data_IF_004877385846
#
_entry.id   IF_004877385846
#
_cell.length_a   1.000
_cell.length_b   1.000
_cell.length_c   1.000
_cell.angle_alpha   90.00
_cell.angle_beta   90.00
_cell.angle_gamma   90.00
#
_symmetry.space_group_name_H-M   'P 1'
#
loop_
_entity.id
_entity.type
_entity.pdbx_description
1 polymer ?
#
# COMPACT_ATOMS: atom_id res chain seq x y z
N UNK A 1 -1.40 -14.98 -3.39
CA UNK A 1 -1.05 -14.52 -2.06
C UNK A 1 0.31 -13.57 -2.26
N UNK A 2 1.35 -14.93 -3.11
CA UNK A 2 2.95 -14.25 -3.31
C UNK A 2 3.03 -12.85 -4.22
N UNK A 3 1.91 -12.50 -5.04
CA UNK A 3 2.39 -11.89 -5.90
C UNK A 3 1.82 -10.37 -5.02
N UNK A 4 0.52 -10.11 -4.34
CA UNK A 4 0.16 -9.48 -3.63
C UNK A 4 1.57 -9.33 -2.45
N UNK A 5 2.09 -9.97 -1.59
CA UNK A 5 3.21 -9.79 -0.80
C UNK A 5 4.29 -8.86 -1.22
N UNK A 6 4.85 -8.97 -2.49
CA UNK A 6 5.91 -8.52 -3.16
C UNK A 6 5.50 -6.78 -3.47
N UNK A 7 3.85 -6.35 -3.62
CA UNK A 7 3.29 -5.32 -3.75
C UNK A 7 3.76 -4.71 -2.44
N UNK A 8 3.13 -5.25 -1.20
CA UNK A 8 3.05 -4.76 -0.08
C UNK A 8 3.08 -5.71 1.29
N UNK A 9 3.98 -4.97 1.67
CA UNK A 9 4.59 -6.51 3.29
C UNK A 9 3.43 -6.56 4.20
N UNK A 10 3.73 -7.38 5.10
CA UNK A 10 3.22 -7.54 5.93
C UNK A 10 3.08 -6.31 7.12
N UNK A 11 4.16 -5.16 7.09
CA UNK A 11 3.49 -4.16 7.80
C UNK A 11 2.83 -2.97 6.88
N UNK A 12 2.59 -3.30 5.85
CA UNK A 12 1.43 -1.66 4.79
C UNK A 12 2.79 -1.41 3.95
N UNK A 13 3.75 -2.03 4.25
CA UNK A 13 5.22 -1.00 3.16
C UNK A 13 4.71 -1.08 1.34
N UNK A 14 4.38 -0.09 0.79
CA UNK A 14 4.69 -0.40 -0.27
C UNK A 14 6.15 -0.91 -1.13
N UNK A 15 6.01 -2.10 -1.68
CA UNK A 15 7.20 -2.49 -2.22
C UNK A 15 7.80 -1.79 -3.54
N UNK A 16 6.60 -1.30 -4.66
CA UNK A 16 6.48 -0.99 -5.78
C UNK A 16 7.42 0.46 -5.43
N UNK A 17 8.84 0.54 -5.87
CA UNK A 17 9.89 1.48 -5.87
C UNK A 17 9.35 2.64 -6.38
N UNK A 18 8.77 2.44 -7.95
CA UNK A 18 8.66 3.60 -8.65
C UNK A 18 7.05 4.16 -8.76
N UNK A 19 6.45 3.48 -7.34
CA UNK A 19 5.44 4.07 -6.58
C UNK A 19 5.55 4.90 -5.38
N UNK A 20 6.69 5.23 -5.01
CA UNK A 20 7.33 5.87 -3.99
C UNK A 20 7.10 7.18 -3.97
N UNK A 21 6.66 8.10 -3.06
CA UNK A 21 6.77 9.64 -3.81
C UNK A 21 8.23 10.33 -3.44
N UNK A 22 8.71 10.94 -4.09
CA UNK A 22 10.00 11.73 -3.07
C UNK A 22 9.43 13.19 -2.46
N UNK A 23 7.96 13.69 -2.76
CA UNK A 23 7.57 14.99 -2.48
C UNK A 23 8.02 15.34 -0.79
N UNK A 24 7.98 14.29 -0.49
CA UNK A 24 8.11 14.50 1.35
C UNK A 24 9.60 15.02 1.30
N UNK A 25 9.95 16.42 1.52
CA UNK A 25 10.75 17.10 1.58
C UNK A 25 10.88 18.04 3.30
N UNK A 26 11.78 18.47 3.13
CA UNK A 26 11.78 18.83 4.83
C UNK A 26 11.27 19.91 5.03
N UNK A 27 10.84 20.65 3.88
CA UNK A 27 9.59 21.80 4.34
C UNK A 27 8.17 21.37 4.63
N UNK A 28 8.01 19.81 3.67
CA UNK A 28 6.73 19.40 4.21
C UNK A 28 7.00 19.02 5.59
N UNK A 29 8.17 18.02 5.48
CA UNK A 29 8.19 17.34 7.26
C UNK A 29 7.71 18.65 8.23
N UNK A 30 8.08 19.86 7.90
CA UNK A 30 7.92 21.07 9.12
C UNK A 30 6.48 21.18 9.16
N UNK A 31 5.81 21.29 7.93
CA UNK A 31 4.59 21.81 7.64
C UNK A 31 3.77 20.32 9.12
N UNK A 32 4.02 19.25 8.31
CA UNK A 32 3.28 18.01 8.78
C UNK A 32 3.52 17.89 10.60
N UNK A 33 5.25 18.44 11.33
CA UNK A 33 4.99 18.44 12.46
C UNK A 33 4.19 19.02 13.70
N UNK A 34 3.50 19.79 13.29
CA UNK A 34 2.67 20.24 13.76
C UNK A 34 1.09 20.14 13.48
N UNK A 35 1.28 18.73 13.13
CA UNK A 35 -0.43 18.15 12.37
C UNK A 35 -0.60 16.58 13.62
N UNK A 36 -1.58 16.93 14.37
CA UNK A 36 -2.17 15.48 15.46
C UNK A 36 -2.79 14.86 14.29
N UNK A 37 -2.59 13.48 14.68
CA UNK A 37 -3.42 12.93 13.53
C UNK A 37 -4.59 12.11 14.63
N UNK A 38 -5.32 12.07 14.11
CA UNK A 38 -6.68 11.26 15.00
C UNK A 38 -6.99 11.60 16.64
N UNK A 39 -7.52 11.16 17.36
CA UNK A 39 -7.94 11.40 18.40
C UNK A 39 -9.26 12.05 18.81
N UNK A 40 -10.24 12.38 17.78
CA UNK A 40 -11.47 12.65 17.97
C UNK A 40 -12.57 11.63 19.02
N UNK A 41 -12.94 12.14 19.45
CA UNK A 41 -14.00 10.60 19.60
C UNK A 41 -14.34 9.98 18.73
N UNK A 42 -14.39 8.42 18.86
CA UNK A 42 -14.94 7.26 17.97
C UNK A 42 -14.03 7.08 16.54
N UNK A 43 -12.78 7.96 16.51
CA UNK A 43 -11.47 7.78 15.96
C UNK A 43 -10.90 6.40 15.93
N UNK A 44 -10.74 5.49 14.99
CA UNK A 44 -9.73 3.89 15.51
C UNK A 44 -8.67 4.34 15.85
N UNK A 45 -8.22 3.74 16.85
CA UNK A 45 -6.47 3.73 17.58
C UNK A 45 -5.65 3.48 16.33
N UNK A 46 -4.56 4.20 16.29
CA UNK A 46 -3.46 4.10 15.37
C UNK A 46 -3.06 3.00 15.16
N UNK A 47 -2.59 2.43 14.20
CA UNK A 47 -1.41 1.68 13.92
C UNK A 47 -0.07 1.59 14.13
N UNK A 48 0.03 1.36 15.49
CA UNK A 48 2.20 1.39 15.30
C UNK A 48 2.83 0.78 14.21
N UNK A 49 3.73 1.06 13.68
CA UNK A 49 4.41 0.94 12.62
C UNK A 49 3.81 0.13 11.33
N UNK A 50 2.61 0.59 11.16
CA UNK A 50 2.06 0.26 9.91
C UNK A 50 2.21 1.24 8.91
N UNK A 51 2.97 1.08 7.75
CA UNK A 51 2.88 1.72 6.51
C UNK A 51 4.86 1.91 7.06
N UNK A 52 5.33 3.06 5.63
CA UNK A 52 6.51 3.42 5.56
C UNK A 52 7.30 3.62 6.70
N UNK A 53 8.69 2.97 7.63
CA UNK A 53 9.38 2.80 9.03
C UNK A 53 9.75 4.29 8.77
N UNK A 54 9.55 5.20 10.19
CA UNK A 54 10.45 6.11 10.41
C UNK A 54 9.87 7.28 9.66
N UNK A 55 8.66 7.43 9.53
CA UNK A 55 7.21 8.38 9.17
C UNK A 55 6.50 8.75 10.42
N UNK A 56 6.19 10.15 11.08
CA UNK A 56 5.56 10.35 11.87
C UNK A 56 3.87 9.78 11.25
N UNK A 57 3.05 9.96 12.25
CA UNK A 57 1.12 9.71 11.98
C UNK A 57 1.03 10.51 10.71
N UNK A 58 1.50 11.76 11.27
CA UNK A 58 0.82 12.96 9.52
C UNK A 58 2.11 12.58 8.60
N UNK A 59 3.20 12.47 8.40
CA UNK A 59 3.70 11.92 7.65
C UNK A 59 3.27 10.86 6.81
N UNK A 60 3.04 9.61 7.16
CA UNK A 60 2.42 8.50 6.85
C UNK A 60 0.86 8.57 6.34
N UNK A 61 0.34 9.74 6.62
CA UNK A 61 -1.09 9.93 6.24
C UNK A 61 -1.03 10.82 5.23
N UNK A 62 -0.61 11.92 5.03
CA UNK A 62 -0.74 13.41 4.26
C UNK A 62 0.73 13.00 3.16
N UNK A 63 1.87 12.22 3.94
CA UNK A 63 3.04 12.66 2.91
C UNK A 63 3.45 11.44 2.38
N UNK A 64 3.09 9.98 2.48
CA UNK A 64 3.21 9.20 1.69
C UNK A 64 2.29 8.39 1.32
N UNK A 65 2.83 7.37 -0.17
CA UNK A 65 2.10 6.47 -0.73
C UNK A 65 1.32 5.23 -0.17
N UNK A 66 -0.04 4.71 -0.06
CA UNK A 66 -0.22 3.23 1.08
C UNK A 66 -0.88 2.80 0.09
N UNK A 67 -0.51 1.60 -0.70
CA UNK A 67 -1.59 0.20 -1.24
C UNK A 67 -1.96 -0.94 -0.28
N UNK A 68 -3.48 -0.77 -0.19
CA UNK A 68 -4.33 -1.68 0.51
C UNK A 68 -4.29 -2.93 -0.72
N UNK A 69 -4.72 -3.75 0.28
CA UNK A 69 -5.49 -5.27 -0.12
C UNK A 69 -7.31 -4.79 -0.13
N UNK A 70 -7.97 -4.61 -0.27
CA UNK A 70 -9.21 -4.52 -0.06
C UNK A 70 -10.26 -5.74 -0.05
N UNK A 71 -10.00 -6.70 -1.47
CA UNK A 71 -10.97 -8.07 -1.48
C UNK A 71 -9.65 -8.97 -1.86
N UNK A 72 -9.26 -9.88 -1.97
CA UNK A 72 -8.84 -11.50 -2.35
C UNK A 72 -9.64 -12.36 -2.25
N UNK A 73 -9.24 -13.06 -3.41
CA UNK A 73 -10.76 -14.19 -3.64
C UNK A 73 -9.39 -15.65 -4.56
N UNK A 74 -9.62 -16.56 -4.20
CA UNK A 74 -9.05 -17.65 -4.69
C UNK A 74 -9.92 -19.12 -4.38
N UNK A 75 -10.47 -19.34 -5.94
CA UNK A 75 -11.21 -21.06 -5.60
C UNK A 75 -12.47 -20.53 -5.13
N UNK A 76 -12.98 -21.34 -4.17
CA UNK A 76 -14.66 -20.91 -4.15
C UNK A 76 -14.24 -21.41 -2.26
N UNK A 77 -14.28 -19.74 -1.97
CA UNK A 77 -14.42 -20.19 -0.95
C UNK A 77 -15.55 -20.37 0.37
N UNK A 78 -16.90 -20.02 -0.43
CA UNK A 78 -18.00 -20.96 -0.16
C UNK A 78 -18.40 -22.14 -0.23
N UNK A 79 -17.65 -22.96 -0.75
CA UNK A 79 -17.21 -24.40 -1.14
C UNK A 79 -16.28 -24.71 -1.40
N UNK A 80 -15.27 -25.23 -0.18
CA UNK A 80 -13.65 -25.32 -0.28
C UNK A 80 -14.38 -26.80 -1.17
N UNK A 81 -13.07 -26.99 -2.43
CA UNK A 81 -12.27 -28.38 -2.86
C UNK A 81 -11.39 -28.77 -3.02
N UNK A 82 -10.87 -30.01 -3.08
CA UNK A 82 -9.45 -30.29 -2.83
C UNK A 82 -8.88 -30.24 -4.59
N UNK A 83 -9.04 -28.72 -4.88
CA UNK A 83 -8.77 -28.91 -6.34
C UNK A 83 -7.17 -27.49 -6.23
N UNK A 84 -6.62 -27.59 -7.16
CA UNK A 84 -5.94 -26.29 -6.86
C UNK A 84 -6.51 -25.14 -8.09
N UNK A 85 -7.06 -23.76 -7.81
CA UNK A 85 -7.29 -22.39 -7.86
C UNK A 85 -6.78 -22.69 -9.39
N UNK A 86 -7.47 -22.58 -10.64
CA UNK A 86 -6.90 -21.54 -11.91
C UNK A 86 -6.75 -20.81 -11.88
N UNK A 87 -7.26 -19.94 -11.17
CA UNK A 87 -7.36 -18.21 -10.83
C UNK A 87 -7.48 -17.49 -9.02
N UNK A 88 -7.40 -16.57 -9.39
CA UNK A 88 -7.41 -15.68 -7.92
C UNK A 88 -7.38 -14.17 -8.51
N UNK A 89 -8.09 -13.24 -7.92
CA UNK A 89 -7.89 -12.16 -7.94
C UNK A 89 -8.28 -11.16 -6.73
N UNK A 90 -7.69 -10.06 -6.59
CA UNK A 90 -7.35 -8.74 -6.17
C UNK A 90 -7.87 -7.75 -6.18
N UNK A 91 -8.67 -7.04 -5.52
CA UNK A 91 -8.77 -5.84 -5.48
C UNK A 91 -7.87 -4.72 -4.80
N UNK A 92 -7.18 -4.07 -5.09
CA UNK A 92 -6.51 -3.11 -4.28
C UNK A 92 -7.09 -1.67 -4.80
N UNK A 93 -6.17 -0.88 -3.80
CA UNK A 93 -6.24 0.92 -3.84
C UNK A 93 -5.33 1.20 -3.22
N UNK A 94 -4.39 1.86 -4.56
CA UNK A 94 -3.25 3.14 -4.08
C UNK A 94 -4.04 4.57 -3.54
N UNK A 95 -3.94 4.92 -2.49
CA UNK A 95 -3.64 6.09 -2.01
C UNK A 95 -2.30 7.18 -2.24
N UNK A 96 -2.29 7.19 -3.17
CA UNK A 96 -0.84 7.97 -3.49
C UNK A 96 -1.07 10.08 -3.30
N UNK A 97 0.34 10.78 -3.00
CA UNK A 97 0.28 12.12 -2.81
C UNK A 97 0.78 12.97 -4.70
N UNK A 98 0.96 14.25 -4.48
CA UNK A 98 1.61 14.84 -5.40
C UNK A 98 2.49 14.44 -6.19
N UNK A 99 3.07 14.47 -7.41
CA UNK A 99 4.23 13.70 -7.58
C UNK A 99 3.93 12.35 -8.33
N UNK A 100 3.49 11.43 -7.30
CA UNK A 100 3.27 10.01 -7.92
C UNK A 100 2.97 10.18 -9.68
N UNK A 101 3.94 9.24 -10.22
CA UNK A 101 3.83 8.89 -11.35
C UNK A 101 2.19 7.51 -11.78
N UNK A 102 0.94 8.07 -11.16
CA UNK A 102 -0.11 7.27 -10.96
C UNK A 102 -0.61 7.04 -12.30
N UNK A 103 -0.52 7.51 -13.33
CA UNK A 103 -0.89 7.66 -15.13
C UNK A 103 0.16 6.12 -15.79
N UNK A 104 1.06 5.77 -15.29
CA UNK A 104 1.72 4.47 -15.61
C UNK A 104 1.74 3.86 -14.63
N UNK A 105 1.02 3.65 -13.87
CA UNK A 105 0.46 2.97 -12.80
C UNK A 105 0.69 1.33 -12.88
N UNK A 106 -0.37 0.63 -13.95
CA UNK A 106 -0.33 -0.35 -14.52
C UNK A 106 0.95 -1.22 -14.85
N UNK A 107 1.80 -0.14 -15.56
CA UNK A 107 3.71 -0.17 -16.11
C UNK A 107 4.19 -0.88 -15.15
N UNK A 108 4.16 0.22 -13.88
CA UNK A 108 5.30 0.22 -12.59
C UNK A 108 4.50 -1.39 -12.18
N UNK A 109 3.38 -1.58 -11.76
CA UNK A 109 2.93 -2.77 -10.88
C UNK A 109 3.43 -4.25 -11.62
N UNK A 110 3.03 -3.96 -12.99
CA UNK A 110 3.68 -5.12 -14.14
C UNK A 110 5.04 -5.32 -13.90
N UNK A 111 5.96 -4.54 -14.01
CA UNK A 111 7.42 -4.42 -14.09
C UNK A 111 7.69 -5.23 -12.80
N UNK A 112 7.53 -4.75 -11.78
CA UNK A 112 7.32 -4.80 -10.18
C UNK A 112 7.36 -6.66 -9.93
N UNK A 113 5.60 -6.78 -10.35
CA UNK A 113 5.57 -8.20 -10.76
C UNK A 113 6.79 -8.71 -10.88
N UNK A 114 7.20 -8.97 -12.79
CA UNK A 114 8.07 -9.53 -13.68
C UNK A 114 9.14 -9.30 -12.53
N UNK A 115 9.44 -8.67 -11.95
CA UNK A 115 11.10 -8.24 -11.54
C UNK A 115 11.16 -9.44 -10.59
N UNK A 116 10.15 -9.79 -10.00
CA UNK A 116 9.55 -10.79 -8.58
C UNK A 116 9.47 -12.00 -9.53
N UNK A 117 9.15 -12.61 -10.46
CA UNK A 117 8.88 -13.60 -11.43
C UNK A 117 7.74 -14.15 -11.27
N UNK A 118 6.73 -12.86 -11.54
CA UNK A 118 5.22 -13.08 -11.49
C UNK A 118 5.27 -12.59 -13.18
N UNK A 119 5.30 -13.90 -13.78
CA UNK A 119 4.33 -12.93 -15.45
C UNK A 119 2.92 -13.20 -15.30
#
# INVERSE_FOLDING_TARGET
ANALASLVNAQGVLQVAALKPDSLTDAVRAILSDIEVGGMPGDPTLADGWGEPGLTPAERLYGWNTLEVLAFETGNPARPMNAIPGSATAVCQLRFVVGTDWENLVRHVESHLHQHGFD
#
